data_IF_033678434861
#
_entry.id   IF_033678434861
#
_cell.length_a   1.000
_cell.length_b   1.000
_cell.length_c   1.000
_cell.angle_alpha   90.00
_cell.angle_beta   90.00
_cell.angle_gamma   90.00
#
_symmetry.space_group_name_H-M   'P 1'
#
loop_
_entity.id
_entity.type
_entity.pdbx_description
1 polymer ?
#
# COMPACT_ATOMS: atom_id res chain seq x y z
N UNK A 1 -62.62 -20.74 14.25
CA UNK A 1 -62.07 -20.27 13.37
C UNK A 1 -61.37 -19.35 14.13
N UNK A 2 -60.33 -19.13 12.74
CA UNK A 2 -59.27 -18.55 12.17
C UNK A 2 -59.72 -16.92 12.08
N UNK A 3 -59.30 -15.66 12.58
CA UNK A 3 -59.02 -14.64 11.46
C UNK A 3 -57.87 -13.75 12.13
N UNK A 4 -56.84 -13.67 11.27
CA UNK A 4 -55.98 -12.81 11.22
C UNK A 4 -56.18 -11.27 10.61
N UNK A 5 -55.05 -10.18 11.67
CA UNK A 5 -54.81 -9.03 11.29
C UNK A 5 -53.30 -9.06 10.06
N UNK A 6 -53.84 -8.90 9.20
CA UNK A 6 -52.60 -8.66 7.57
C UNK A 6 -52.12 -7.41 8.01
N UNK A 7 -50.66 -7.72 8.16
CA UNK A 7 -49.83 -6.34 8.45
C UNK A 7 -49.80 -5.96 6.57
N UNK A 8 -49.98 -4.82 6.53
CA UNK A 8 -49.86 -4.61 5.18
C UNK A 8 -48.69 -3.86 5.14
N UNK A 9 -47.93 -4.20 3.87
CA UNK A 9 -46.33 -3.65 3.50
C UNK A 9 -46.81 -2.53 2.73
N UNK A 10 -45.58 -1.73 3.33
CA UNK A 10 -45.49 -0.56 1.72
C UNK A 10 -44.03 -0.99 1.77
N UNK A 11 -43.80 -1.24 0.37
CA UNK A 11 -42.30 -1.30 -0.08
C UNK A 11 -41.58 -0.36 -0.46
N UNK A 12 -40.51 0.14 0.15
CA UNK A 12 -39.52 0.71 -0.06
C UNK A 12 -37.83 -0.05 -0.42
N UNK A 13 -37.61 -0.11 -1.39
CA UNK A 13 -36.82 -0.91 -2.38
C UNK A 13 -35.18 -0.14 -1.86
N UNK A 14 -34.02 -0.98 -1.14
CA UNK A 14 -33.19 -0.19 -0.59
C UNK A 14 -32.58 -1.55 -1.25
N UNK A 15 -31.94 -1.84 -2.32
CA UNK A 15 -31.25 -3.08 -2.66
C UNK A 15 -29.88 -3.08 -1.99
N UNK A 16 -28.74 -3.54 -1.17
CA UNK A 16 -28.00 -4.18 -2.23
C UNK A 16 -26.49 -4.88 -0.71
N UNK A 17 -26.25 -5.89 -0.91
CA UNK A 17 -25.34 -6.37 -0.06
C UNK A 17 -24.88 -6.43 1.29
N UNK A 18 -25.10 -7.51 2.20
CA UNK A 18 -24.03 -8.27 2.87
C UNK A 18 -23.14 -7.54 3.23
N UNK A 19 -22.19 -7.19 3.37
CA UNK A 19 -21.06 -6.91 3.33
C UNK A 19 -20.47 -7.83 4.74
N UNK A 20 -20.00 -8.84 4.50
CA UNK A 20 -19.37 -9.60 5.05
C UNK A 20 -17.68 -9.29 4.42
N UNK A 21 -17.05 -8.62 4.99
CA UNK A 21 -15.54 -8.78 4.91
C UNK A 21 -15.17 -9.63 5.86
N UNK A 22 -14.78 -11.11 5.52
CA UNK A 22 -13.86 -11.95 5.48
C UNK A 22 -12.32 -11.63 6.06
N UNK A 23 -12.37 -12.52 6.87
CA UNK A 23 -11.14 -12.43 7.89
C UNK A 23 -10.02 -12.05 6.94
N UNK A 24 -9.02 -11.28 7.57
CA UNK A 24 -7.61 -11.14 7.59
C UNK A 24 -6.84 -11.36 6.45
N UNK A 25 -6.13 -10.43 5.90
CA UNK A 25 -4.20 -11.24 6.32
C UNK A 25 -4.07 -10.39 7.59
N UNK A 26 -4.17 -11.49 8.45
CA UNK A 26 -2.23 -11.29 9.47
C UNK A 26 -1.20 -11.19 8.59
N UNK A 27 -0.76 -9.45 8.96
CA UNK A 27 0.26 -9.06 7.89
C UNK A 27 1.00 -9.15 9.29
N UNK A 28 1.45 -10.39 10.31
CA UNK A 28 2.34 -10.49 10.63
C UNK A 28 3.65 -9.59 10.30
N UNK A 29 3.68 -8.69 11.30
CA UNK A 29 5.15 -7.93 11.30
C UNK A 29 6.51 -8.09 11.11
N UNK A 30 6.31 -7.72 9.82
CA UNK A 30 7.85 -7.78 9.29
C UNK A 30 7.72 -6.19 8.64
N UNK A 31 7.88 -5.67 9.28
CA UNK A 31 8.71 -3.63 8.80
C UNK A 31 9.42 -3.87 7.73
N UNK A 32 7.94 -4.54 6.58
CA UNK A 32 8.48 -4.33 5.03
C UNK A 32 9.22 -3.03 4.82
N UNK A 33 10.84 -2.73 4.57
CA UNK A 33 10.97 -1.47 4.64
C UNK A 33 12.52 -1.75 4.43
N UNK A 34 13.60 -0.39 4.12
CA UNK A 34 14.67 -0.11 3.71
C UNK A 34 15.55 0.65 4.60
N UNK A 35 16.63 1.18 4.17
CA UNK A 35 17.47 2.38 4.50
C UNK A 35 17.60 2.96 3.03
N UNK A 36 17.28 4.30 3.09
CA UNK A 36 17.54 5.10 1.72
C UNK A 36 19.21 5.10 1.59
N UNK A 37 19.20 4.71 -0.03
CA UNK A 37 20.77 4.61 -0.21
C UNK A 37 21.67 5.83 -0.50
N UNK A 38 23.00 5.85 -0.99
CA UNK A 38 23.14 7.46 -0.91
C UNK A 38 23.08 8.21 -1.98
N UNK A 39 22.46 7.18 -2.88
CA UNK A 39 21.86 8.10 -4.26
C UNK A 39 20.40 8.97 -3.67
N UNK A 40 19.70 8.62 -2.68
CA UNK A 40 18.16 9.39 -2.03
C UNK A 40 17.22 8.02 -2.58
N UNK A 41 16.12 8.29 -1.95
CA UNK A 41 14.84 7.79 -2.46
C UNK A 41 13.46 8.69 -3.33
N UNK A 42 13.14 8.28 -4.26
CA UNK A 42 11.64 9.25 -4.56
C UNK A 42 10.31 8.61 -4.13
N UNK A 43 10.09 9.02 -3.59
CA UNK A 43 8.52 8.41 -2.90
C UNK A 43 7.97 9.00 -4.29
N UNK A 44 6.94 8.20 -4.82
CA UNK A 44 5.91 8.78 -6.39
C UNK A 44 4.38 8.23 -5.74
N UNK A 45 3.48 9.18 -6.38
CA UNK A 45 2.22 8.57 -6.38
C UNK A 45 1.87 7.23 -6.63
N UNK A 46 2.32 6.56 -8.14
CA UNK A 46 2.11 5.16 -8.23
C UNK A 46 3.46 4.89 -8.67
N UNK A 47 3.61 3.63 -8.43
CA UNK A 47 4.12 2.49 -8.66
C UNK A 47 5.52 2.26 -10.25
N UNK A 48 5.42 3.49 -10.48
CA UNK A 48 6.15 3.62 -11.97
C UNK A 48 6.76 4.56 -11.42
N UNK A 49 8.01 4.70 -12.41
CA UNK A 49 9.39 5.86 -12.55
C UNK A 49 8.45 7.43 -13.16
N UNK A 50 7.56 7.07 -14.10
CA UNK A 50 7.35 8.47 -14.84
C UNK A 50 6.04 8.92 -14.13
N UNK A 51 5.81 7.96 -13.05
CA UNK A 51 4.50 8.89 -12.03
C UNK A 51 5.51 9.96 -11.10
N UNK A 52 4.98 11.22 -10.74
CA UNK A 52 5.16 12.42 -10.11
C UNK A 52 5.27 11.81 -8.91
N UNK A 53 6.81 12.59 -8.58
CA UNK A 53 7.27 12.81 -7.14
C UNK A 53 6.87 13.54 -6.16
N UNK A 54 6.29 12.74 -4.70
CA UNK A 54 5.04 13.58 -3.94
C UNK A 54 6.52 14.20 -2.78
N UNK A 55 7.61 12.88 -2.78
CA UNK A 55 8.18 13.54 -1.75
C UNK A 55 9.85 12.85 -1.78
N UNK A 56 10.76 13.16 -1.29
CA UNK A 56 12.57 12.59 -1.43
C UNK A 56 12.56 12.61 -0.10
N UNK A 57 13.40 11.15 0.12
CA UNK A 57 14.00 10.93 1.29
C UNK A 57 15.49 10.79 0.61
N UNK A 58 16.17 11.83 2.42
CA UNK A 58 17.64 11.76 2.05
C UNK A 58 18.16 10.33 2.70
N UNK A 59 19.41 10.37 1.97
CA UNK A 59 20.71 9.04 2.53
C UNK A 59 20.44 8.84 4.06
N UNK A 60 20.51 7.61 3.93
CA UNK A 60 20.56 7.06 5.76
C UNK A 60 18.85 7.17 6.03
N UNK A 61 18.11 7.56 6.08
CA UNK A 61 16.79 7.73 6.12
C UNK A 61 15.96 6.07 6.05
N UNK A 62 15.33 5.55 7.36
CA UNK A 62 14.89 4.52 7.10
C UNK A 62 13.47 4.52 6.89
N UNK A 63 12.95 4.13 6.01
CA UNK A 63 11.05 3.98 5.57
C UNK A 63 11.10 2.47 5.82
N UNK A 64 9.97 2.51 6.47
CA UNK A 64 8.88 1.49 5.87
C UNK A 64 7.52 1.29 5.71
N UNK A 65 6.82 0.29 5.10
CA UNK A 65 5.68 0.54 4.06
C UNK A 65 5.47 -1.27 4.42
N UNK A 66 4.63 -1.39 2.92
CA UNK A 66 4.03 -2.49 2.94
C UNK A 66 4.62 -2.71 1.13
N UNK A 67 5.20 -3.78 1.06
CA UNK A 67 5.95 -4.34 -0.69
C UNK A 67 4.73 -4.48 -1.08
N UNK A 68 4.37 -3.99 -2.98
CA UNK A 68 3.88 -4.12 -3.60
C UNK A 68 4.59 -4.52 -5.14
N UNK A 69 4.06 -4.85 -6.01
CA UNK A 69 4.32 -5.14 -7.27
C UNK A 69 4.31 -3.86 -8.56
N UNK A 70 5.15 -3.73 -8.50
CA UNK A 70 5.02 -2.17 -10.16
C UNK A 70 5.59 -2.23 -11.11
N UNK A 71 6.19 -1.32 -11.98
CA UNK A 71 6.83 -1.16 -12.77
C UNK A 71 8.48 -1.93 -12.44
N UNK A 72 9.21 -2.84 -13.74
CA UNK A 72 10.40 -2.98 -12.86
C UNK A 72 11.44 -2.00 -13.20
N UNK A 73 12.12 -1.72 -12.53
CA UNK A 73 13.50 -0.84 -12.55
C UNK A 73 14.27 -1.46 -12.11
N UNK A 74 15.22 -0.90 -13.26
CA UNK A 74 16.48 -1.08 -13.09
C UNK A 74 17.63 0.21 -12.76
N UNK A 75 17.82 -0.05 -11.17
CA UNK A 75 18.54 0.65 -10.40
C UNK A 75 19.68 0.63 -9.75
N UNK A 76 19.62 1.59 -8.94
CA UNK A 76 21.40 1.44 -8.26
C UNK A 76 21.43 0.10 -7.29
N UNK A 77 20.98 -0.30 -6.50
CA UNK A 77 21.41 -1.65 -5.72
C UNK A 77 20.41 -2.86 -6.10
N UNK A 78 19.74 -2.77 -6.64
CA UNK A 78 19.46 -3.70 -7.30
C UNK A 78 18.00 -3.79 -8.20
N UNK A 79 17.46 -4.35 -8.96
CA UNK A 79 16.64 -4.45 -10.33
C UNK A 79 15.70 -5.53 -9.74
N UNK A 80 14.69 -4.51 -10.08
CA UNK A 80 13.33 -5.10 -9.42
C UNK A 80 11.85 -4.22 -9.87
N UNK A 81 10.63 -5.18 -9.77
CA UNK A 81 9.42 -4.54 -9.80
C UNK A 81 8.92 -4.40 -8.65
N UNK A 82 9.55 -4.44 -7.53
CA UNK A 82 8.89 -4.26 -6.08
C UNK A 82 9.27 -2.83 -6.03
N UNK A 83 8.19 -2.03 -5.25
CA UNK A 83 7.83 -0.95 -4.89
C UNK A 83 7.42 -0.95 -3.26
N UNK A 84 8.03 -0.19 -2.39
CA UNK A 84 7.47 0.19 -1.15
C UNK A 84 6.72 1.02 -0.92
N UNK A 85 4.95 0.69 -0.58
CA UNK A 85 4.31 1.54 0.17
C UNK A 85 4.44 2.19 1.18
N UNK A 86 4.82 3.51 1.39
CA UNK A 86 5.05 4.32 2.55
C UNK A 86 3.82 5.07 2.81
N UNK A 87 3.26 5.40 3.72
CA UNK A 87 2.68 6.77 4.21
C UNK A 87 3.73 7.69 5.03
N UNK A 88 3.70 9.04 5.03
CA UNK A 88 4.48 9.95 4.93
C UNK A 88 4.22 11.39 5.40
N UNK A 89 3.72 12.15 6.33
CA UNK A 89 3.49 13.13 6.39
C UNK A 89 1.88 13.30 5.87
N UNK A 90 1.70 12.09 6.26
CA UNK A 90 -0.56 12.20 5.84
C UNK A 90 -0.41 11.67 4.15
N UNK A 91 0.86 12.03 3.45
CA UNK A 91 0.46 11.47 2.24
C UNK A 91 1.19 10.02 1.80
N UNK A 92 -0.03 9.08 1.08
CA UNK A 92 0.28 7.75 0.23
C UNK A 92 1.08 7.70 -0.60
N UNK A 93 2.65 6.91 -0.81
CA UNK A 93 3.32 6.88 -2.09
C UNK A 93 3.96 5.54 -1.91
N UNK A 94 4.90 5.67 -3.03
CA UNK A 94 5.66 4.71 -3.63
C UNK A 94 7.02 4.94 -3.78
N UNK A 95 7.75 4.07 -3.06
CA UNK A 95 9.30 4.10 -3.45
C UNK A 95 10.07 3.00 -3.79
N UNK A 96 10.48 3.03 -5.62
CA UNK A 96 11.66 1.69 -5.75
C UNK A 96 12.58 1.35 -4.41
N UNK A 97 12.10 -0.28 -4.63
CA UNK A 97 13.37 -1.07 -3.80
C UNK A 97 14.99 -0.53 -4.33
N UNK A 98 14.80 -0.39 -5.35
CA UNK A 98 16.48 -0.39 -6.27
C UNK A 98 17.05 1.27 -5.82
N UNK A 99 16.43 1.93 -5.59
CA UNK A 99 16.71 2.74 -4.59
C UNK A 99 17.07 2.89 -2.75
N UNK A 100 16.88 1.62 -2.27
CA UNK A 100 16.72 1.29 -1.11
C UNK A 100 17.94 0.18 -0.95
N UNK A 101 18.90 0.93 0.08
CA UNK A 101 19.99 -0.25 0.39
C UNK A 101 19.61 -1.25 1.64
N UNK A 102 19.16 -2.47 1.73
CA UNK A 102 19.00 -3.39 2.02
C UNK A 102 20.84 -3.02 2.85
N UNK A 103 20.97 -2.72 3.85
CA UNK A 103 22.35 -2.71 5.23
C UNK A 103 22.22 -3.88 5.29
N UNK A 104 23.10 -5.22 4.31
CA UNK A 104 23.02 -6.17 4.70
C UNK A 104 24.78 -6.13 5.28
N UNK A 105 24.38 -5.99 6.69
CA UNK A 105 25.36 -5.56 7.59
C UNK A 105 26.43 -7.04 7.86
N UNK A 106 27.37 -6.62 7.44
CA UNK A 106 28.82 -7.78 7.20
C UNK A 106 28.01 -8.92 6.47
#
# INVERSE_FOLDING_TARGET
MIFAVSLFAFGGSASAAAFKPKAEPDVSILASGGTVGIYGANMRSCSKVSCSTITTFSSGKKITGSWVTGEYVQGHYTNSNKWLKVTYAGATGYVSVTTLSYYYGL
#
